data_IF_227673377371
#
_entry.id   IF_227673377371
#
_cell.length_a   1.000
_cell.length_b   1.000
_cell.length_c   1.000
_cell.angle_alpha   90.00
_cell.angle_beta   90.00
_cell.angle_gamma   90.00
#
_symmetry.space_group_name_H-M   'P 1'
#
loop_
_entity.id
_entity.type
_entity.pdbx_description
1 polymer ?
#
# COMPACT_ATOMS: atom_id res chain seq x y z
N UNK A 1 9.15 -25.26 8.69
CA UNK A 1 8.08 -26.21 9.07
C UNK A 1 8.37 -27.48 9.76
N UNK A 2 9.19 -27.97 10.96
CA UNK A 2 9.37 -28.76 11.38
C UNK A 2 8.89 -29.39 12.53
N UNK A 3 7.61 -28.70 13.38
CA UNK A 3 6.55 -28.85 14.39
C UNK A 3 5.65 -29.61 14.08
N UNK A 4 4.96 -29.22 12.52
CA UNK A 4 4.39 -29.80 11.81
C UNK A 4 4.07 -31.56 11.73
N UNK A 5 5.41 -32.12 11.57
CA UNK A 5 5.61 -33.71 11.33
C UNK A 5 5.47 -34.11 13.00
N UNK A 6 6.03 -33.66 13.47
CA UNK A 6 6.15 -34.77 14.71
C UNK A 6 5.22 -34.38 15.58
N UNK A 7 4.12 -33.65 15.71
CA UNK A 7 3.18 -33.54 16.01
C UNK A 7 2.09 -34.43 15.74
N UNK A 8 1.69 -34.15 14.39
CA UNK A 8 1.13 -35.11 13.51
C UNK A 8 1.61 -36.51 13.54
N UNK A 9 2.47 -36.87 13.66
CA UNK A 9 2.81 -37.96 14.06
C UNK A 9 2.55 -39.03 15.37
N UNK A 10 2.03 -38.15 16.05
CA UNK A 10 2.31 -38.52 17.71
C UNK A 10 0.26 -38.76 18.07
N UNK A 11 -0.38 -38.57 17.18
CA UNK A 11 -1.76 -37.91 17.50
C UNK A 11 -2.11 -39.09 16.46
N UNK A 12 -2.73 -40.26 17.44
CA UNK A 12 -3.44 -41.20 16.90
C UNK A 12 -5.00 -40.90 15.99
N UNK A 13 -5.67 -41.17 14.75
CA UNK A 13 -6.58 -41.07 14.63
C UNK A 13 -8.17 -41.95 15.85
N UNK A 14 -8.75 -41.21 16.25
CA UNK A 14 -9.77 -40.63 15.23
C UNK A 14 -9.66 -39.05 15.60
N UNK A 15 -8.31 -38.21 16.48
CA UNK A 15 -8.04 -36.59 16.57
C UNK A 15 -7.06 -36.25 15.77
N UNK A 16 -6.75 -37.03 14.83
CA UNK A 16 -5.28 -36.45 13.79
C UNK A 16 -6.28 -35.34 12.67
N UNK A 17 -7.49 -36.36 12.20
CA UNK A 17 -8.58 -35.12 11.12
C UNK A 17 -9.12 -33.65 11.86
N UNK A 18 -9.15 -34.05 13.24
CA UNK A 18 -10.21 -33.06 14.36
C UNK A 18 -9.35 -32.14 14.39
N UNK A 19 -7.94 -31.97 15.03
CA UNK A 19 -7.00 -31.02 14.38
C UNK A 19 -6.41 -30.27 13.34
N UNK A 20 -6.32 -30.91 12.57
CA UNK A 20 -5.86 -30.73 11.28
C UNK A 20 -7.00 -29.52 10.90
N UNK A 21 -8.18 -30.09 11.27
CA UNK A 21 -9.37 -29.32 11.12
C UNK A 21 -9.08 -27.88 11.66
N UNK A 22 -9.09 -28.24 12.89
CA UNK A 22 -8.90 -26.74 13.69
C UNK A 22 -7.47 -25.93 13.73
N UNK A 23 -6.82 -26.59 13.17
CA UNK A 23 -5.08 -25.93 12.60
C UNK A 23 -5.65 -24.99 10.96
N UNK A 24 -6.97 -25.77 10.56
CA UNK A 24 -6.80 -25.29 9.02
C UNK A 24 -7.97 -23.88 9.17
N UNK A 25 -9.02 -24.07 10.07
CA UNK A 25 -9.54 -23.16 10.41
C UNK A 25 -9.31 -21.99 10.91
N UNK A 26 -7.85 -21.73 11.98
CA UNK A 26 -7.42 -21.12 12.61
C UNK A 26 -6.10 -20.31 11.66
N UNK A 27 -5.44 -20.83 10.57
CA UNK A 27 -4.94 -20.33 9.60
C UNK A 27 -5.72 -19.63 8.79
N UNK A 28 -6.58 -19.98 8.50
CA UNK A 28 -7.91 -19.62 7.45
C UNK A 28 -8.23 -18.03 8.03
N UNK A 29 -8.99 -18.40 9.04
CA UNK A 29 -9.00 -17.47 10.01
C UNK A 29 -8.39 -16.18 10.32
N UNK A 30 -7.22 -16.43 10.70
CA UNK A 30 -5.88 -15.32 10.64
C UNK A 30 -5.51 -15.31 9.51
N UNK A 31 -5.99 -15.60 8.42
CA UNK A 31 -4.93 -15.31 6.73
C UNK A 31 -6.60 -14.08 6.94
N UNK A 32 -7.92 -14.05 6.86
CA UNK A 32 -8.51 -13.89 6.57
C UNK A 32 -8.78 -12.16 7.67
N UNK A 33 -8.14 -12.12 8.94
CA UNK A 33 -7.99 -10.97 9.45
C UNK A 33 -6.93 -9.77 9.07
N UNK A 34 -5.89 -10.53 8.85
CA UNK A 34 -4.90 -9.66 7.69
C UNK A 34 -5.50 -8.83 6.50
N UNK A 35 -6.31 -9.96 5.83
CA UNK A 35 -6.83 -9.08 4.82
C UNK A 35 -8.21 -8.06 5.14
N UNK A 36 -8.91 -8.25 6.04
CA UNK A 36 -9.74 -7.53 6.66
C UNK A 36 -8.90 -6.37 7.12
N UNK A 37 -8.06 -6.39 7.74
CA UNK A 37 -7.00 -5.54 8.40
C UNK A 37 -6.63 -4.58 7.39
N UNK A 38 -5.84 -5.09 6.21
CA UNK A 38 -5.28 -4.55 5.06
C UNK A 38 -6.43 -3.42 4.29
N UNK A 39 -7.12 -4.25 4.15
CA UNK A 39 -8.53 -3.41 3.53
C UNK A 39 -9.26 -1.69 3.89
N UNK A 40 -9.08 -2.44 5.73
CA UNK A 40 -9.64 -1.47 6.80
C UNK A 40 -8.74 -0.42 6.73
N UNK A 41 -7.70 -0.69 6.46
CA UNK A 41 -6.02 0.58 6.88
C UNK A 41 -6.58 0.57 5.63
N UNK A 42 -6.63 0.91 4.55
CA UNK A 42 -6.92 1.28 3.00
C UNK A 42 -8.36 2.16 3.20
N UNK A 43 -9.38 1.52 3.53
CA UNK A 43 -10.21 2.38 3.68
C UNK A 43 -10.82 3.63 4.55
N UNK A 44 -9.60 3.10 5.98
CA UNK A 44 -9.51 4.61 6.45
C UNK A 44 -8.04 5.53 6.16
N UNK A 45 -7.62 5.34 5.15
CA UNK A 45 -6.63 6.31 4.54
C UNK A 45 -7.57 6.88 3.61
N UNK A 46 -8.61 6.76 2.35
CA UNK A 46 -9.48 6.85 2.00
C UNK A 46 -10.11 8.08 2.07
N UNK A 47 -10.67 7.83 3.98
CA UNK A 47 -11.38 8.39 4.68
C UNK A 47 -11.05 9.91 4.72
N UNK A 48 -9.06 9.57 4.78
CA UNK A 48 -8.87 11.21 5.27
C UNK A 48 -9.16 11.91 4.48
N UNK A 49 -9.31 11.27 2.90
CA UNK A 49 -8.98 12.50 2.35
C UNK A 49 -10.36 12.87 1.13
N UNK A 50 -11.32 12.57 2.10
CA UNK A 50 -12.91 12.28 1.49
C UNK A 50 -13.20 13.64 1.22
N UNK A 51 -12.92 14.95 2.35
CA UNK A 51 -12.85 15.98 2.53
C UNK A 51 -12.15 17.46 2.48
N UNK A 52 -10.88 16.80 2.44
CA UNK A 52 -9.73 17.59 1.75
C UNK A 52 -9.68 18.00 0.19
N UNK A 53 -9.96 19.14 0.07
CA UNK A 53 -9.58 20.34 -0.74
C UNK A 53 -7.91 20.49 -1.53
N UNK A 54 -7.35 20.19 -0.37
CA UNK A 54 -6.02 20.41 -0.95
C UNK A 54 -5.23 19.14 -0.34
N UNK A 55 -4.44 18.52 -1.11
CA UNK A 55 -4.23 16.93 -0.68
C UNK A 55 -2.71 17.38 -0.58
N UNK A 56 -2.28 18.33 0.08
CA UNK A 56 -0.81 18.88 0.80
C UNK A 56 -1.17 19.04 2.62
N UNK A 57 -2.36 19.38 2.84
CA UNK A 57 -2.34 19.51 3.82
C UNK A 57 -3.19 18.57 5.07
N UNK A 58 -3.84 17.46 4.44
CA UNK A 58 -4.07 16.10 4.93
C UNK A 58 -2.81 15.26 5.69
N UNK A 59 -3.45 15.00 7.03
CA UNK A 59 -2.43 13.98 7.89
C UNK A 59 -2.66 13.06 7.89
N UNK A 60 -1.34 11.98 7.43
CA UNK A 60 -1.77 10.94 7.78
C UNK A 60 -1.61 10.36 8.98
N UNK A 61 -2.51 9.77 9.90
CA UNK A 61 -2.58 9.49 11.56
C UNK A 61 -1.19 8.70 11.99
N UNK A 62 -0.60 9.22 12.93
CA UNK A 62 0.63 8.25 13.38
C UNK A 62 0.34 6.76 13.70
N UNK A 63 -0.85 6.57 13.98
CA UNK A 63 -1.01 5.28 14.37
C UNK A 63 -0.91 4.37 13.71
N UNK A 64 -1.75 4.35 12.39
CA UNK A 64 -1.40 3.93 11.06
C UNK A 64 -0.42 2.72 10.68
N UNK A 65 0.92 3.37 11.25
CA UNK A 65 2.09 2.63 11.50
C UNK A 65 2.50 2.32 13.32
N UNK A 66 1.29 2.15 13.59
CA UNK A 66 1.46 1.38 15.64
C UNK A 66 0.69 -0.46 14.95
N UNK A 67 1.58 -0.79 16.11
CA UNK A 67 1.19 -2.25 15.95
C UNK A 67 -0.13 -2.59 16.87
N UNK A 68 -0.49 -2.21 17.91
CA UNK A 68 -1.38 -2.02 18.58
C UNK A 68 -2.32 -1.61 17.70
N UNK A 69 -2.70 -1.06 16.86
CA UNK A 69 -3.61 -0.05 15.97
C UNK A 69 -4.08 -1.31 14.67
N UNK A 70 -3.02 -1.80 13.89
CA UNK A 70 -2.56 -2.90 13.32
C UNK A 70 -3.62 -4.45 13.95
N UNK A 71 -3.10 -4.39 14.89
CA UNK A 71 -3.24 -5.38 15.77
C UNK A 71 -5.47 -5.24 16.21
N UNK A 72 -5.60 -4.51 16.76
CA UNK A 72 -7.22 -3.92 16.71
C UNK A 72 -7.97 -4.47 15.21
N UNK A 73 -7.09 -3.49 13.97
CA UNK A 73 -7.94 -3.59 13.15
C UNK A 73 -7.74 -5.64 12.39
N UNK A 74 -7.21 -6.27 13.10
CA UNK A 74 -6.98 -7.58 12.97
C UNK A 74 -8.18 -8.23 13.82
N UNK A 75 -7.97 -7.59 14.97
CA UNK A 75 -8.67 -8.39 15.90
C UNK A 75 -10.43 -7.68 16.65
N UNK A 76 -10.39 -6.65 16.14
CA UNK A 76 -11.63 -5.76 16.69
C UNK A 76 -11.02 -4.94 17.93
N UNK A 77 -12.28 -4.57 18.20
CA UNK A 77 -12.32 -3.76 19.55
C UNK A 77 -12.37 -4.83 20.67
N UNK A 78 -14.00 -5.41 20.08
CA UNK A 78 -14.58 -5.86 22.02
C UNK A 78 -13.44 -6.28 22.93
N UNK A 79 -12.44 -6.54 22.89
CA UNK A 79 -11.47 -7.23 24.21
C UNK A 79 -10.45 -6.09 24.07
N UNK A 80 -9.91 -4.97 23.75
CA UNK A 80 -9.27 -4.25 24.07
C UNK A 80 -9.15 -3.37 25.18
N UNK A 81 -8.28 -3.16 25.71
CA UNK A 81 -8.18 -2.38 26.95
C UNK A 81 -8.74 -0.96 27.30
N UNK A 82 -8.39 -0.28 25.74
CA UNK A 82 -9.12 0.89 25.46
C UNK A 82 -9.61 0.53 24.41
N UNK A 83 -10.66 1.94 23.87
CA UNK A 83 -11.58 1.60 22.84
C UNK A 83 -10.38 2.45 22.01
N UNK A 84 -10.66 2.13 20.70
CA UNK A 84 -9.88 3.37 19.65
C UNK A 84 -11.33 3.58 18.66
N UNK A 85 -11.59 4.41 18.71
CA UNK A 85 -13.05 5.05 17.90
C UNK A 85 -13.07 4.74 16.36
N UNK A 86 -11.64 4.96 15.91
CA UNK A 86 -11.22 4.82 14.65
C UNK A 86 -11.93 3.32 13.82
N UNK A 87 -11.30 2.72 14.69
CA UNK A 87 -11.47 1.06 14.57
C UNK A 87 -12.98 0.87 14.88
N UNK A 88 -13.34 1.15 15.68
CA UNK A 88 -15.25 1.40 16.23
C UNK A 88 -15.73 1.84 14.63
N UNK A 89 -15.76 2.93 14.45
CA UNK A 89 -16.15 4.00 13.52
C UNK A 89 -15.99 3.25 11.99
N UNK A 90 -15.20 1.94 12.06
CA UNK A 90 -14.75 1.51 10.86
C UNK A 90 -15.79 0.42 10.73
N UNK A 91 -15.50 -0.43 11.41
CA UNK A 91 -16.35 -1.34 11.86
C UNK A 91 -18.37 -1.12 11.88
N UNK A 92 -18.60 0.17 12.53
CA UNK A 92 -19.74 0.03 12.29
C UNK A 92 -20.27 0.64 10.70
N UNK A 93 -19.44 2.12 10.43
CA UNK A 93 -20.18 1.83 9.31
C UNK A 93 -19.31 0.59 7.75
N UNK A 94 -18.55 -0.19 8.38
CA UNK A 94 -18.48 -1.29 7.48
C UNK A 94 -18.02 -2.67 7.97
N UNK A 95 -18.99 -3.08 8.14
CA UNK A 95 -19.13 -4.37 9.09
C UNK A 95 -18.06 -5.68 8.54
N UNK A 96 -18.35 -4.98 6.88
CA UNK A 96 -17.09 -6.16 6.06
C UNK A 96 -15.96 -6.68 6.72
N UNK A 97 -14.99 -4.94 7.31
CA UNK A 97 -13.33 -5.39 7.91
C UNK A 97 -13.65 -6.39 9.58
N UNK A 98 -14.47 -5.80 9.97
CA UNK A 98 -15.09 -6.42 11.49
C UNK A 98 -14.15 -7.61 11.73
N UNK A 99 -13.90 -8.52 12.32
CA UNK A 99 -13.17 -10.18 12.51
C UNK A 99 -14.32 -10.52 13.40
N UNK A 100 -15.23 -11.89 12.59
CA UNK A 100 -16.55 -12.29 13.12
C UNK A 100 -15.90 -13.67 13.91
N UNK A 101 -14.74 -14.28 13.62
CA UNK A 101 -14.17 -15.21 14.35
C UNK A 101 -14.30 -15.92 15.82
N UNK A 102 -14.56 -16.71 16.31
CA UNK A 102 -14.25 -16.86 17.80
C UNK A 102 -12.65 -17.20 18.21
N UNK A 103 -12.20 -16.24 18.74
CA UNK A 103 -10.66 -16.11 19.06
C UNK A 103 -10.73 -17.17 20.28
N UNK A 104 -9.49 -17.91 19.84
CA UNK A 104 -8.92 -18.28 21.02
C UNK A 104 -7.92 -17.76 22.25
N UNK A 105 -8.41 -17.61 23.53
CA UNK A 105 -7.51 -16.57 24.69
C UNK A 105 -5.63 -16.70 24.17
N UNK A 106 -5.43 -18.04 24.19
CA UNK A 106 -3.93 -18.16 23.29
C UNK A 106 -3.30 -17.56 22.12
N UNK A 107 -4.39 -16.60 21.26
CA UNK A 107 -3.99 -16.33 20.29
C UNK A 107 -3.16 -15.09 20.01
N UNK A 108 -2.78 -14.58 21.74
CA UNK A 108 -2.71 -13.08 21.28
C UNK A 108 -1.01 -12.98 20.16
N UNK A 109 -0.04 -13.83 20.80
CA UNK A 109 0.99 -13.29 20.36
C UNK A 109 0.94 -13.89 19.17
N UNK A 110 0.07 -14.47 18.08
CA UNK A 110 0.10 -14.85 16.94
C UNK A 110 -0.23 -13.44 16.37
N UNK A 111 -1.62 -12.84 16.85
CA UNK A 111 -1.77 -11.73 15.97
C UNK A 111 -0.60 -10.49 16.32
N UNK A 112 0.19 -10.17 17.34
CA UNK A 112 0.82 -9.58 17.28
C UNK A 112 2.33 -9.57 16.98
N UNK A 113 2.55 -11.16 16.20
CA UNK A 113 3.45 -11.41 15.07
C UNK A 113 2.99 -10.78 14.31
N UNK A 114 1.73 -11.48 13.10
CA UNK A 114 0.98 -10.95 12.30
C UNK A 114 0.88 -9.09 12.33
N UNK A 115 0.69 -8.50 12.76
CA UNK A 115 0.45 -6.96 13.24
C UNK A 115 1.65 -5.86 12.75
N UNK A 116 3.39 -6.81 13.69
CA UNK A 116 5.18 -6.79 13.28
C UNK A 116 5.08 -7.19 11.84
N UNK A 117 4.86 -8.59 11.45
CA UNK A 117 4.89 -8.84 9.83
C UNK A 117 4.37 -7.77 9.07
N UNK A 118 2.76 -7.57 8.83
CA UNK A 118 2.20 -6.58 8.35
C UNK A 118 2.86 -5.54 8.25
N UNK A 119 3.27 -4.77 9.57
CA UNK A 119 3.97 -3.37 9.25
C UNK A 119 5.22 -3.21 8.90
N UNK A 120 6.05 -4.40 9.24
CA UNK A 120 7.25 -4.61 7.91
C UNK A 120 7.10 -4.60 6.96
N UNK A 121 5.91 -5.49 6.33
CA UNK A 121 5.33 -5.69 4.82
C UNK A 121 4.81 -4.32 4.14
N UNK A 122 4.07 -3.13 4.49
CA UNK A 122 3.76 -2.52 4.67
C UNK A 122 4.75 -1.48 4.01
N UNK A 123 5.85 -1.16 5.32
CA UNK A 123 7.11 -0.61 5.22
C UNK A 123 8.10 -0.65 3.72
N UNK A 124 8.43 -2.04 3.73
CA UNK A 124 8.88 -2.31 3.17
C UNK A 124 8.06 -1.92 1.23
N UNK A 125 6.70 -1.95 1.38
CA UNK A 125 6.01 -1.67 0.05
C UNK A 125 6.19 -0.60 -0.26
N UNK A 126 6.17 0.56 0.37
CA UNK A 126 5.77 1.53 0.91
C UNK A 126 7.53 2.42 0.34
N UNK A 127 8.38 1.50 0.84
CA UNK A 127 9.46 1.93 0.28
C UNK A 127 10.43 1.38 -1.26
N UNK A 128 10.14 0.25 -1.46
CA UNK A 128 10.52 -0.54 -2.70
C UNK A 128 9.38 -0.38 -3.98
N UNK A 129 8.38 0.23 -3.62
CA UNK A 129 7.03 0.16 -4.86
C UNK A 129 6.65 2.02 -5.62
N UNK A 130 7.24 2.90 -4.89
CA UNK A 130 6.93 4.15 -5.56
C UNK A 130 6.44 4.51 -6.77
N UNK A 131 8.21 4.23 -6.92
CA UNK A 131 8.51 4.22 -8.67
C UNK A 131 7.23 3.32 -9.56
N UNK A 132 7.19 1.73 -8.96
CA UNK A 132 6.10 0.97 -9.79
C UNK A 132 4.91 1.69 -9.50
N UNK A 133 4.40 2.41 -8.31
CA UNK A 133 3.13 2.99 -8.74
C UNK A 133 2.99 4.12 -9.23
N UNK A 134 4.02 4.83 -9.18
CA UNK A 134 4.12 5.94 -10.34
C UNK A 134 3.84 5.79 -11.48
N UNK A 135 4.62 4.58 -11.97
CA UNK A 135 4.29 4.21 -13.26
C UNK A 135 3.38 3.81 -13.91
N UNK A 136 2.18 3.25 -12.96
CA UNK A 136 1.06 2.43 -13.11
C UNK A 136 0.12 3.44 -13.19
N UNK A 137 0.19 4.67 -12.19
CA UNK A 137 -1.27 6.08 -12.10
C UNK A 137 -0.50 6.11 -13.48
N UNK A 138 0.57 6.94 -13.61
CA UNK A 138 1.28 7.52 -15.12
C UNK A 138 0.09 6.83 -16.46
N UNK A 139 -0.03 5.64 -16.17
CA UNK A 139 -0.56 4.44 -17.52
C UNK A 139 -1.78 4.40 -17.36
N UNK A 140 -2.28 4.75 -16.57
CA UNK A 140 -4.05 4.41 -16.37
C UNK A 140 -4.49 6.32 -16.38
N UNK A 141 -3.64 7.27 -15.87
CA UNK A 141 -4.28 8.37 -16.10
C UNK A 141 -3.54 8.78 -17.73
N UNK A 142 -3.28 8.16 -18.35
CA UNK A 142 -3.09 8.77 -19.71
C UNK A 142 -3.05 7.12 -20.83
N UNK A 143 -4.30 6.83 -20.86
CA UNK A 143 -4.85 5.76 -21.26
C UNK A 143 -4.18 5.60 -23.35
N UNK A 144 -4.26 7.14 -23.51
CA UNK A 144 -3.83 7.54 -25.05
C UNK A 144 -2.29 6.99 -25.45
N UNK A 145 -1.84 6.93 -24.20
CA UNK A 145 -0.09 6.75 -24.58
C UNK A 145 0.24 5.34 -25.39
N UNK A 146 0.75 5.80 -26.38
CA UNK A 146 1.85 4.73 -28.27
C UNK A 146 2.63 3.90 -26.65
N UNK A 147 2.85 2.69 -27.20
CA UNK A 147 3.38 1.14 -26.94
C UNK A 147 4.86 2.21 -26.96
N UNK A 148 5.22 2.59 -27.67
CA UNK A 148 6.25 3.74 -27.82
C UNK A 148 7.02 4.72 -26.48
N UNK A 149 5.55 5.63 -26.40
CA UNK A 149 5.58 6.15 -25.15
C UNK A 149 6.08 5.54 -24.04
N UNK A 150 4.93 4.38 -23.76
CA UNK A 150 4.96 3.13 -22.20
C UNK A 150 6.68 3.01 -22.52
N UNK A 151 7.40 2.44 -23.40
CA UNK A 151 8.73 1.47 -23.17
C UNK A 151 9.41 3.11 -23.24
N UNK A 152 9.77 4.18 -23.31
CA UNK A 152 10.35 5.01 -23.10
C UNK A 152 10.17 5.86 -21.65
N UNK A 153 9.23 5.55 -21.13
CA UNK A 153 8.41 5.94 -19.58
C UNK A 153 9.17 4.53 -18.65
N UNK A 154 9.10 3.39 -19.26
CA UNK A 154 9.74 2.45 -18.38
C UNK A 154 11.07 2.44 -18.26
N UNK A 155 11.69 2.47 -19.43
CA UNK A 155 13.48 2.61 -19.72
C UNK A 155 13.76 3.83 -18.96
N UNK A 156 13.01 5.01 -19.12
CA UNK A 156 13.68 6.47 -18.51
C UNK A 156 13.70 5.65 -16.82
N UNK A 157 12.55 5.62 -16.35
CA UNK A 157 12.69 5.37 -14.86
C UNK A 157 13.60 4.09 -14.76
N UNK A 158 13.74 2.99 -15.13
CA UNK A 158 14.58 2.12 -14.62
C UNK A 158 15.74 2.65 -14.70
N UNK A 159 16.24 3.41 -16.21
CA UNK A 159 17.79 3.78 -16.74
C UNK A 159 18.32 5.49 -16.07
N UNK A 160 17.38 5.93 -15.52
CA UNK A 160 17.68 7.19 -14.58
C UNK A 160 18.50 6.21 -13.51
N UNK A 161 17.77 4.93 -13.13
CA UNK A 161 18.70 4.76 -11.70
C UNK A 161 19.92 3.91 -12.23
N UNK A 162 20.18 3.54 -13.91
CA UNK A 162 21.39 2.75 -13.96
C UNK A 162 22.40 3.91 -14.54
N UNK A 163 22.35 5.13 -14.43
CA UNK A 163 23.05 6.24 -15.13
C UNK A 163 23.09 7.20 -14.05
N UNK A 164 22.69 7.73 -12.72
CA UNK A 164 22.68 8.27 -11.71
C UNK A 164 23.98 8.93 -11.33
N UNK A 165 24.88 8.19 -11.98
CA UNK A 165 26.26 8.87 -11.76
C UNK A 165 26.99 9.23 -13.28
N UNK A 166 26.29 9.17 -14.25
CA UNK A 166 26.77 9.77 -15.53
C UNK A 166 25.62 10.20 -16.12
N UNK A 167 25.27 11.32 -16.15
CA UNK A 167 24.23 11.93 -17.19
C UNK A 167 25.16 13.07 -17.90
N UNK A 168 25.59 13.36 -18.73
CA UNK A 168 25.54 14.15 -19.75
C UNK A 168 24.82 13.78 -20.83
N UNK A 169 24.05 14.19 -21.44
CA UNK A 169 22.58 14.08 -21.85
C UNK A 169 22.72 14.50 -23.72
N UNK A 170 23.44 13.27 -24.38
CA UNK A 170 23.25 13.34 -26.18
C UNK A 170 22.32 13.44 -26.56
N UNK A 171 21.58 14.31 -27.25
CA UNK A 171 20.25 14.32 -27.55
C UNK A 171 21.09 14.08 -29.54
N UNK A 172 20.22 12.55 -29.46
CA UNK A 172 20.23 12.01 -31.13
C UNK A 172 18.94 11.59 -31.42
N UNK A 173 18.80 12.79 -32.76
CA UNK A 173 17.46 13.27 -33.25
C UNK A 173 16.64 12.02 -33.64
N UNK A 174 15.39 12.12 -32.69
CA UNK A 174 14.37 11.37 -33.17
C UNK A 174 13.05 11.44 -33.19
N UNK A 175 12.13 11.51 -34.19
CA UNK A 175 11.24 11.74 -34.85
C UNK A 175 10.12 12.87 -33.78
N UNK A 176 9.71 14.03 -34.28
CA UNK A 176 9.01 15.48 -33.79
C UNK A 176 8.13 14.95 -33.04
N UNK A 177 6.93 13.74 -33.59
CA UNK A 177 6.04 13.43 -32.77
C UNK A 177 6.02 12.96 -31.66
N UNK A 178 7.16 11.74 -31.63
CA UNK A 178 7.67 11.12 -30.08
C UNK A 178 8.09 11.78 -29.38
N UNK A 179 8.76 12.93 -29.37
CA UNK A 179 9.30 14.00 -28.38
C UNK A 179 8.33 14.66 -27.65
N UNK A 180 7.02 14.76 -28.20
CA UNK A 180 6.02 15.79 -27.33
C UNK A 180 5.32 15.08 -26.16
N UNK A 181 5.15 13.71 -26.77
CA UNK A 181 4.39 12.46 -25.53
C UNK A 181 5.43 12.37 -24.50
N UNK A 182 6.53 11.88 -24.73
CA UNK A 182 7.57 11.62 -23.65
C UNK A 182 8.17 12.91 -22.81
N UNK A 183 7.94 14.46 -23.65
CA UNK A 183 8.21 15.35 -22.79
C UNK A 183 7.05 15.75 -22.21
N UNK A 184 5.50 15.39 -22.38
CA UNK A 184 4.69 15.81 -21.06
C UNK A 184 4.62 14.34 -20.17
N UNK A 185 5.00 13.23 -20.46
CA UNK A 185 5.12 12.01 -19.33
C UNK A 185 6.53 12.22 -18.30
N UNK A 186 7.42 12.46 -19.06
CA UNK A 186 8.60 13.35 -17.82
C UNK A 186 8.47 14.53 -17.09
N UNK A 187 7.47 15.19 -17.51
CA UNK A 187 7.01 16.72 -16.46
C UNK A 187 6.20 15.94 -15.52
N UNK A 188 5.39 15.13 -15.72
CA UNK A 188 3.99 14.47 -15.01
C UNK A 188 5.08 13.77 -13.70
N UNK A 189 6.06 13.25 -14.41
CA UNK A 189 6.65 12.12 -13.45
C UNK A 189 7.26 12.79 -12.79
N UNK A 190 8.04 14.48 -13.18
CA UNK A 190 9.18 15.10 -12.35
C UNK A 190 8.05 15.99 -11.13
N UNK A 191 6.61 15.96 -11.92
CA UNK A 191 6.07 16.68 -10.84
C UNK A 191 5.45 15.76 -9.81
N UNK A 192 5.14 14.43 -10.02
CA UNK A 192 4.81 13.29 -8.83
C UNK A 192 6.21 13.11 -7.97
N UNK A 193 7.47 13.02 -8.74
CA UNK A 193 9.14 12.70 -7.88
C UNK A 193 8.88 14.35 -6.96
N UNK A 194 8.46 15.48 -7.60
CA UNK A 194 8.84 16.62 -6.16
C UNK A 194 7.45 16.77 -5.15
N UNK A 195 6.30 16.15 -5.77
CA UNK A 195 5.37 16.39 -4.48
C UNK A 195 6.10 15.56 -3.16
N UNK A 196 6.45 13.90 -4.01
CA UNK A 196 7.13 12.67 -3.10
C UNK A 196 8.17 13.79 -2.08
N UNK A 197 8.70 15.75 -2.28
CA UNK A 197 10.21 15.51 -2.17
C UNK A 197 11.33 14.50 -2.38
N UNK A 198 11.64 13.56 -3.65
CA UNK A 198 11.93 12.84 -4.64
C UNK A 198 12.92 13.89 -5.66
N UNK A 199 12.83 15.35 -5.53
CA UNK A 199 13.40 15.82 -6.80
C UNK A 199 15.10 16.12 -6.61
N UNK A 200 15.12 15.96 -5.88
CA UNK A 200 17.04 15.94 -5.73
C UNK A 200 17.50 14.46 -5.33
N UNK A 201 17.77 13.63 -5.64
CA UNK A 201 18.01 12.41 -5.38
C UNK A 201 19.20 12.45 -4.08
N UNK A 202 20.14 13.49 -4.05
CA UNK A 202 21.47 13.48 -3.17
C UNK A 202 21.34 14.24 -1.98
N UNK A 203 20.10 15.18 -1.57
CA UNK A 203 19.36 15.36 -0.36
C UNK A 203 18.97 14.54 0.41
N UNK A 204 18.19 13.28 -0.37
CA UNK A 204 17.36 12.61 0.38
C UNK A 204 18.12 11.54 1.10
N UNK A 205 19.02 10.62 0.82
CA UNK A 205 19.71 9.40 1.20
C UNK A 205 20.15 10.53 3.14
N UNK A 206 20.30 10.90 3.39
CA UNK A 206 20.79 11.60 4.52
C UNK A 206 19.34 12.28 5.55
N UNK A 207 18.25 12.75 4.31
CA UNK A 207 17.22 12.97 5.28
C UNK A 207 16.15 11.97 5.70
N UNK A 208 16.08 11.14 4.98
CA UNK A 208 15.40 9.87 4.69
C UNK A 208 15.44 9.00 6.30
N UNK A 209 16.85 8.76 6.50
CA UNK A 209 17.48 8.11 7.87
C UNK A 209 16.77 9.17 9.21
N UNK A 210 16.76 10.18 8.85
CA UNK A 210 16.12 11.19 10.47
C UNK A 210 14.58 11.08 10.33
N UNK A 211 13.62 10.77 9.55
CA UNK A 211 12.67 10.71 9.80
C UNK A 211 11.49 10.11 8.53
N UNK A 212 11.98 8.50 8.37
CA UNK A 212 11.26 7.57 7.82
C UNK A 212 9.88 7.47 7.80
N UNK A 213 9.07 7.62 9.13
CA UNK A 213 7.79 7.42 9.12
C UNK A 213 7.16 8.53 8.29
N UNK A 214 7.60 9.80 8.47
CA UNK A 214 7.36 10.73 7.93
C UNK A 214 7.24 10.57 6.22
N UNK A 215 8.42 9.70 5.87
CA UNK A 215 8.59 9.47 4.28
C UNK A 215 7.49 8.52 4.29
N UNK A 216 7.26 7.62 5.01
CA UNK A 216 5.83 6.47 4.76
C UNK A 216 4.60 6.95 4.72
N UNK A 217 4.32 8.34 5.39
CA UNK A 217 3.32 9.05 5.75
C UNK A 217 2.74 9.80 4.26
N UNK A 218 4.25 9.93 3.87
CA UNK A 218 4.20 10.96 2.14
C UNK A 218 3.53 10.19 1.42
N UNK A 219 4.01 8.57 1.03
CA UNK A 219 3.52 8.15 0.00
C UNK A 219 2.33 7.35 -0.05
N UNK A 220 1.96 6.91 2.00
CA UNK A 220 0.90 6.95 1.86
C UNK A 220 -0.14 7.73 1.14
N UNK A 221 -0.17 8.40 1.37
CA UNK A 221 -0.92 10.10 1.08
C UNK A 221 -1.27 10.06 -0.04
N UNK A 222 0.40 9.83 -1.19
CA UNK A 222 0.80 9.76 -2.35
C UNK A 222 -0.59 8.53 -3.34
N UNK A 223 -0.09 7.53 -2.27
CA UNK A 223 -0.99 6.38 -3.17
C UNK A 223 -2.52 6.76 -3.18
N UNK A 224 -3.51 7.23 -1.56
CA UNK A 224 -4.58 7.67 -2.02
C UNK A 224 -5.22 8.47 -2.78
N UNK A 225 -4.06 9.70 -3.19
CA UNK A 225 -4.40 10.93 -4.06
C UNK A 225 -4.53 10.17 -5.73
N UNK A 226 -3.49 9.22 -5.68
CA UNK A 226 -3.43 8.64 -7.10
C UNK A 226 -4.88 7.66 -7.89
N UNK A 227 -5.30 6.78 -6.20
CA UNK A 227 -6.41 6.47 -6.47
C UNK A 227 -7.42 6.84 -6.90
N UNK A 228 -7.60 8.29 -5.98
CA UNK A 228 -9.13 9.05 -6.31
C UNK A 228 -9.06 9.72 -7.40
N UNK A 229 -7.75 10.26 -8.01
CA UNK A 229 -7.47 10.36 -9.18
C UNK A 229 -7.72 9.87 -10.59
N UNK A 230 -7.52 8.25 -10.17
CA UNK A 230 -8.02 7.26 -11.19
C UNK A 230 -9.58 7.37 -11.43
N UNK A 231 -10.01 7.10 -9.82
CA UNK A 231 -11.65 7.07 -10.04
C UNK A 231 -12.56 8.23 -10.39
N UNK A 232 -11.89 9.86 -10.13
CA UNK A 232 -12.57 10.82 -10.99
C UNK A 232 -12.46 10.80 -12.41
N UNK A 233 -11.73 9.89 -13.51
CA UNK A 233 -11.34 10.08 -14.53
C UNK A 233 -12.43 8.84 -14.92
N UNK A 234 -12.42 7.77 -14.04
CA UNK A 234 -13.95 6.62 -14.56
C UNK A 234 -14.70 7.46 -14.20
N UNK A 235 -15.08 8.37 -13.81
CA UNK A 235 -16.80 8.72 -13.51
C UNK A 235 -16.75 9.83 -14.59
N UNK A 236 -15.62 10.52 -15.36
CA UNK A 236 -15.98 11.03 -16.62
C UNK A 236 -16.10 11.17 -17.78
N UNK A 237 -15.75 9.74 -17.85
CA UNK A 237 -15.43 8.76 -19.02
C UNK A 237 -17.45 8.34 -19.09
N UNK A 238 -17.96 8.23 -18.24
CA UNK A 238 -19.44 7.47 -18.79
C UNK A 238 -20.74 8.80 -19.41
N UNK A 239 -19.94 9.67 -19.08
CA UNK A 239 -20.86 11.23 -20.07
C UNK A 239 -20.40 11.78 -21.02
N UNK A 240 -19.45 11.08 -21.52
CA UNK A 240 -19.39 11.74 -22.64
C UNK A 240 -20.16 10.63 -23.61
N UNK A 241 -20.57 9.21 -23.65
CA UNK A 241 -20.64 8.49 -24.88
C UNK A 241 -22.87 8.29 -25.01
N UNK A 242 -23.50 10.24 -24.70
CA UNK A 242 -24.76 9.96 -25.04
C UNK A 242 -24.56 11.22 -26.27
#
# INVERSE_FOLDING_TARGET
MVVKAFLLNQIKDPYREKLRDAIKKRVDSYSTSIVRASSGLMQLAREIDEDVAHMETVEVPDEFFDMTFIRRLMLGTEKARRENERVHGLHEKHPIYTFEFTRYKGDGGMYDYGAMEYLTNLRNHLTMNPERFMIRAVFALYPGLSRKGVWAITNGITNDRKYEDEIEFVHKKTPRRSTNEASVIHAAIQEHRAFLGLANPAAKISELKKDTERYYRLILRYFVFLDRELERQAEVKPSEEK
#
